data_IF_780522825974
#
_entry.id   IF_780522825974
#
_cell.length_a   1.000
_cell.length_b   1.000
_cell.length_c   1.000
_cell.angle_alpha   90.00
_cell.angle_beta   90.00
_cell.angle_gamma   90.00
#
_symmetry.space_group_name_H-M   'P 1'
#
loop_
_entity.id
_entity.type
_entity.pdbx_description
1 polymer ?
#
# COMPACT_ATOMS: atom_id res chain seq x y z
N UNK A 1 7.58 16.24 23.88
CA UNK A 1 6.94 14.81 24.13
C UNK A 1 5.96 14.63 23.23
N UNK A 2 6.38 13.15 22.84
CA UNK A 2 5.49 12.84 21.96
C UNK A 2 3.76 12.46 22.11
N UNK A 3 3.34 13.12 22.73
CA UNK A 3 2.11 12.84 22.90
C UNK A 3 1.40 13.99 22.11
N UNK A 4 1.56 14.39 20.75
CA UNK A 4 0.65 15.29 20.33
C UNK A 4 0.56 15.06 18.83
N UNK A 5 1.06 13.91 18.21
CA UNK A 5 1.13 12.95 16.83
C UNK A 5 -0.13 13.22 17.02
N UNK A 6 -0.74 13.64 16.13
CA UNK A 6 -2.54 13.27 15.54
C UNK A 6 -2.67 11.82 15.27
N UNK A 7 -3.23 10.71 15.75
CA UNK A 7 -2.81 9.35 14.93
C UNK A 7 -3.10 9.01 13.91
N UNK A 8 -4.27 10.24 13.08
CA UNK A 8 -4.86 9.72 11.83
C UNK A 8 -3.50 10.50 10.88
N UNK A 9 -2.62 11.46 11.35
CA UNK A 9 -1.78 12.30 10.52
C UNK A 9 -0.38 10.74 10.70
N UNK A 10 -0.40 10.16 11.49
CA UNK A 10 0.39 9.10 12.01
C UNK A 10 -0.10 8.12 10.95
N UNK A 11 -1.14 7.80 10.73
CA UNK A 11 -1.78 6.25 9.63
C UNK A 11 -1.29 6.86 7.94
N UNK A 12 -2.09 8.37 7.98
CA UNK A 12 -1.60 8.97 6.41
C UNK A 12 -0.07 8.94 6.15
N UNK A 13 0.87 8.96 7.02
CA UNK A 13 2.32 8.59 6.87
C UNK A 13 2.58 7.60 6.37
N UNK A 14 2.21 6.55 7.39
CA UNK A 14 2.26 4.79 7.78
C UNK A 14 1.52 4.56 6.32
N UNK A 15 0.38 5.06 5.64
CA UNK A 15 -0.53 4.32 4.13
C UNK A 15 0.53 4.93 3.21
N UNK A 16 1.27 5.96 3.09
CA UNK A 16 2.26 6.47 1.97
C UNK A 16 3.41 6.03 2.17
N UNK A 17 4.16 5.76 3.51
CA UNK A 17 5.05 4.78 3.26
C UNK A 17 5.01 3.36 2.96
N UNK A 18 4.19 3.13 3.19
CA UNK A 18 3.76 1.18 2.86
C UNK A 18 3.54 1.51 1.57
N UNK A 19 3.16 2.39 0.72
CA UNK A 19 2.57 2.66 -0.71
C UNK A 19 3.97 2.58 -1.49
N UNK A 20 4.89 3.36 -0.98
CA UNK A 20 6.38 3.18 -1.42
C UNK A 20 6.74 1.97 -1.39
N UNK A 21 6.67 1.47 0.06
CA UNK A 21 7.44 0.39 0.11
C UNK A 21 6.78 -1.05 -0.73
N UNK A 22 5.41 -1.43 -1.01
CA UNK A 22 4.94 -1.94 -2.35
C UNK A 22 5.08 -1.86 -3.66
N UNK A 23 5.55 -0.11 -3.49
CA UNK A 23 6.28 0.21 -5.41
C UNK A 23 7.37 -0.20 -5.43
N UNK A 24 7.99 -1.04 -4.72
CA UNK A 24 9.38 -1.64 -4.77
C UNK A 24 9.36 -3.51 -4.74
N UNK A 25 7.78 -3.71 -4.85
CA UNK A 25 7.68 -5.44 -4.98
C UNK A 25 6.43 -5.59 -5.67
N UNK A 26 6.44 -7.02 -7.03
CA UNK A 26 5.74 -7.47 -7.48
C UNK A 26 4.03 -7.57 -6.92
N UNK A 27 3.33 -7.02 -7.43
CA UNK A 27 2.36 -7.14 -6.64
C UNK A 27 0.75 -7.33 -8.63
N UNK A 28 -0.34 -7.48 -8.32
CA UNK A 28 -1.39 -7.14 -9.32
C UNK A 28 -2.45 -7.38 -9.07
N UNK A 29 -3.32 -6.38 -8.83
CA UNK A 29 -4.94 -6.35 -8.18
C UNK A 29 -6.08 -6.50 -9.56
N UNK A 30 -6.75 -7.09 -9.24
CA UNK A 30 -8.41 -7.00 -9.95
C UNK A 30 -9.13 -6.62 -9.59
N UNK A 31 -10.60 -5.71 -10.05
CA UNK A 31 -11.71 -5.17 -9.42
C UNK A 31 -11.46 -4.28 -8.71
N UNK A 32 -10.83 -3.10 -9.26
CA UNK A 32 -10.63 -1.59 -8.62
C UNK A 32 -12.01 -0.75 -9.09
N UNK A 33 -12.50 -1.48 -9.98
CA UNK A 33 -14.02 -0.78 -10.53
C UNK A 33 -14.89 -1.52 -9.16
N UNK A 34 -14.81 -2.20 -8.55
CA UNK A 34 -15.46 -2.83 -7.77
C UNK A 34 -16.06 -2.04 -6.05
N UNK A 35 -15.40 -1.10 -6.10
CA UNK A 35 -14.80 -0.40 -5.27
C UNK A 35 -16.13 0.78 -4.92
N UNK A 36 -16.84 0.63 -3.86
CA UNK A 36 -17.87 1.53 -3.93
C UNK A 36 -17.48 3.66 -3.80
N UNK A 37 -18.33 4.14 -4.10
CA UNK A 37 -18.16 5.63 -4.81
C UNK A 37 -17.77 5.82 -3.06
N UNK A 38 -17.97 5.77 -2.11
CA UNK A 38 -18.26 6.08 -0.55
C UNK A 38 -17.52 5.49 -0.10
N UNK A 39 -16.36 5.86 1.24
CA UNK A 39 -15.48 5.01 2.00
C UNK A 39 -16.18 4.06 2.74
N UNK A 40 -17.57 4.81 3.42
CA UNK A 40 -18.50 4.37 4.68
C UNK A 40 -18.97 2.81 3.79
N UNK A 41 -17.65 1.27 4.32
CA UNK A 41 -18.25 0.26 4.39
C UNK A 41 -17.08 -0.45 4.96
N UNK A 42 -17.48 -1.80 5.04
CA UNK A 42 -16.42 -2.60 5.94
C UNK A 42 -15.81 -3.52 4.35
N UNK A 43 -14.45 -3.61 4.33
CA UNK A 43 -13.46 -4.22 3.25
C UNK A 43 -13.29 -5.28 4.32
N UNK A 44 -13.51 -6.62 3.55
CA UNK A 44 -13.34 -7.21 4.70
C UNK A 44 -12.51 -8.28 3.75
N UNK A 45 -11.31 -9.35 4.00
CA UNK A 45 -10.09 -10.01 3.26
C UNK A 45 -9.79 -11.10 4.67
N UNK A 46 -9.03 -12.29 3.80
CA UNK A 46 -8.64 -13.74 4.15
C UNK A 46 -7.48 -12.88 4.80
N UNK A 47 -7.19 -13.18 5.97
CA UNK A 47 -5.63 -13.04 6.44
C UNK A 47 -4.83 -13.96 6.62
N UNK A 48 -3.78 -13.66 5.66
CA UNK A 48 -2.84 -14.50 5.67
C UNK A 48 -1.37 -14.58 6.59
N UNK A 49 -0.90 -15.87 7.00
CA UNK A 49 -0.23 -16.34 7.95
C UNK A 49 1.36 -15.28 7.51
N UNK A 50 2.14 -14.34 8.69
CA UNK A 50 3.12 -13.89 8.15
C UNK A 50 4.49 -14.64 8.48
N UNK A 51 5.65 -14.69 7.57
CA UNK A 51 6.49 -15.64 7.62
C UNK A 51 7.78 -14.90 8.49
N UNK A 52 8.97 -15.68 8.71
CA UNK A 52 9.86 -15.24 9.42
C UNK A 52 10.78 -13.95 8.59
N UNK A 53 10.87 -14.18 6.99
CA UNK A 53 11.32 -13.52 6.23
C UNK A 53 11.02 -12.35 5.70
N UNK A 54 9.67 -12.15 6.14
CA UNK A 54 8.93 -10.84 5.76
C UNK A 54 8.98 -9.50 7.19
N UNK A 55 9.57 -10.52 8.17
CA UNK A 55 9.63 -9.76 10.00
C UNK A 55 11.16 -8.89 9.57
N UNK A 56 11.32 -8.07 11.13
CA UNK A 56 12.83 -7.14 11.17
C UNK A 56 13.09 -7.75 12.08
N UNK A 57 14.25 -7.92 11.73
CA UNK A 57 15.87 -8.14 12.57
C UNK A 57 15.01 -8.44 14.09
N UNK A 58 13.94 -7.72 14.66
CA UNK A 58 13.92 -7.76 15.92
C UNK A 58 13.05 -8.46 16.49
N UNK A 59 12.62 -9.27 15.17
CA UNK A 59 11.31 -10.41 15.13
C UNK A 59 10.20 -9.84 14.87
N UNK A 60 9.68 -8.40 15.03
CA UNK A 60 8.73 -7.88 14.37
C UNK A 60 8.46 -8.31 13.40
N UNK A 61 7.07 -9.30 13.03
CA UNK A 61 6.18 -9.15 12.19
C UNK A 61 4.99 -8.17 11.60
N UNK A 62 5.56 -7.71 10.56
CA UNK A 62 3.86 -7.18 10.09
C UNK A 62 2.89 -7.56 9.45
N UNK A 63 1.72 -7.98 9.86
CA UNK A 63 0.49 -8.09 8.84
C UNK A 63 0.33 -7.49 7.25
N UNK A 64 1.05 -7.49 6.76
CA UNK A 64 1.75 -7.45 5.36
C UNK A 64 0.34 -7.18 4.24
N UNK A 65 -0.25 -8.38 4.17
CA UNK A 65 -1.84 -8.46 4.13
C UNK A 65 -2.63 -7.11 4.03
N UNK A 66 -2.74 -6.97 5.13
CA UNK A 66 -3.19 -5.62 5.68
C UNK A 66 -3.03 -4.75 5.45
N UNK A 67 -1.78 -4.18 5.40
CA UNK A 67 -1.23 -3.00 5.35
C UNK A 67 -1.41 -2.66 3.54
N UNK A 68 -1.37 -4.20 2.31
CA UNK A 68 -1.45 -3.70 1.41
C UNK A 68 -2.78 -3.03 0.84
N UNK A 69 -3.66 -3.71 1.47
CA UNK A 69 -5.04 -3.36 1.19
C UNK A 69 -5.07 -2.06 1.58
N UNK A 70 -4.54 -0.77 2.84
CA UNK A 70 -4.42 0.39 3.14
C UNK A 70 -3.68 1.10 2.35
N UNK A 71 -2.69 0.28 1.84
CA UNK A 71 -1.96 1.32 1.10
C UNK A 71 -1.89 1.15 -0.24
N UNK A 72 -2.40 -0.06 -0.99
CA UNK A 72 -2.96 0.33 -2.44
C UNK A 72 -3.84 -0.09 -2.91
N UNK A 73 -4.94 -0.33 -2.19
CA UNK A 73 -6.33 -0.45 -2.68
C UNK A 73 -7.26 0.63 -1.86
N UNK A 74 -7.04 1.09 -0.60
CA UNK A 74 -8.22 2.18 0.19
C UNK A 74 -7.58 3.37 0.06
N UNK A 75 -6.13 3.73 0.15
CA UNK A 75 -5.87 5.52 0.54
C UNK A 75 -5.49 5.50 -0.90
N UNK A 76 -5.15 4.71 -2.25
CA UNK A 76 -5.45 5.48 -3.99
C UNK A 76 -6.71 5.92 -4.19
N UNK A 77 -8.02 5.23 -3.56
CA UNK A 77 -9.44 5.31 -3.63
C UNK A 77 -9.93 6.43 -3.24
N UNK A 78 -9.64 6.46 -1.86
CA UNK A 78 -10.86 7.15 -0.43
C UNK A 78 -9.45 8.34 -0.10
N UNK A 79 -7.99 7.99 -0.37
CA UNK A 79 -7.00 9.39 0.37
C UNK A 79 -7.08 8.89 1.64
N UNK A 80 -7.53 7.69 2.29
CA UNK A 80 -7.56 7.05 4.19
C UNK A 80 -7.30 5.31 3.51
N UNK A 81 -6.19 4.86 4.59
CA UNK A 81 -6.10 3.08 4.30
C UNK A 81 -6.90 2.34 5.04
N UNK A 82 -8.17 3.17 5.70
CA UNK A 82 -8.84 2.30 6.20
C UNK A 82 -8.47 2.57 7.97
N UNK A 83 -10.05 2.51 9.17
CA UNK A 83 -9.37 2.15 10.47
C UNK A 83 -9.57 0.45 10.13
N UNK A 84 -8.60 -0.24 11.10
CA UNK A 84 -8.64 -1.79 11.48
C UNK A 84 -8.91 -2.24 12.72
N UNK A 85 -9.73 -3.52 12.17
CA UNK A 85 -9.94 -4.04 12.98
C UNK A 85 -8.96 -5.07 13.89
N UNK A 86 -8.35 -5.30 15.13
CA UNK A 86 -7.40 -6.19 14.83
C UNK A 86 -7.97 -6.87 16.48
N UNK A 87 -7.24 -8.13 16.55
CA UNK A 87 -7.36 -8.97 18.06
C UNK A 87 -6.63 -8.45 19.15
N UNK A 88 -6.93 -8.22 20.44
CA UNK A 88 -6.40 -7.74 21.04
C UNK A 88 -5.24 -8.47 20.83
N UNK A 89 -3.68 -7.82 21.17
CA UNK A 89 -2.32 -8.95 22.05
C UNK A 89 -2.62 -9.47 23.22
N UNK A 90 -1.80 -10.36 22.83
CA UNK A 90 -1.37 -11.12 24.55
C UNK A 90 -0.21 -10.52 24.66
N UNK A 91 -0.15 -10.59 26.73
CA UNK A 91 1.19 -10.25 27.36
C UNK A 91 2.40 -10.21 26.48
N UNK A 92 2.44 -11.48 25.91
CA UNK A 92 4.13 -11.62 25.48
C UNK A 92 4.04 -10.91 24.12
N UNK A 93 2.86 -10.04 23.33
CA UNK A 93 3.36 -9.64 22.29
C UNK A 93 2.64 -7.98 22.86
N UNK A 94 3.61 -7.31 23.74
CA UNK A 94 3.28 -5.60 24.18
C UNK A 94 3.54 -4.85 23.30
N UNK A 95 5.03 -5.11 22.10
CA UNK A 95 5.10 -4.38 21.38
C UNK A 95 4.62 -4.27 20.34
N UNK A 96 3.56 -5.05 19.68
CA UNK A 96 2.34 -5.65 18.84
C UNK A 96 0.99 -4.35 19.18
N UNK A 97 0.92 -4.23 20.40
CA UNK A 97 -0.07 -3.44 21.02
C UNK A 97 0.48 -1.95 21.01
N UNK A 98 1.79 -1.67 21.51
CA UNK A 98 1.84 -0.48 21.08
C UNK A 98 1.74 0.07 19.70
N UNK A 99 1.85 -1.00 19.14
CA UNK A 99 2.27 -0.23 17.35
C UNK A 99 0.83 -0.31 17.07
N UNK A 100 -0.03 -1.23 17.08
CA UNK A 100 -1.73 -1.21 17.08
C UNK A 100 -2.12 -0.13 17.64
N UNK A 101 -1.73 0.57 18.96
CA UNK A 101 -2.61 1.91 19.62
C UNK A 101 -2.26 2.69 18.59
N UNK A 102 -0.45 3.01 18.86
CA UNK A 102 -0.13 4.43 17.95
C UNK A 102 -1.23 4.74 16.64
N UNK A 103 -1.24 3.63 15.89
CA UNK A 103 -2.28 3.82 14.43
C UNK A 103 -3.55 3.90 14.65
N UNK A 104 -4.18 3.88 16.28
CA UNK A 104 -5.27 3.79 16.26
C UNK A 104 -6.32 2.79 16.45
N UNK A 105 -6.07 1.54 16.36
CA UNK A 105 -6.67 -0.03 16.10
C UNK A 105 -7.78 -0.31 16.77
N UNK A 106 -9.19 -0.38 16.25
CA UNK A 106 -10.12 -0.76 17.04
C UNK A 106 -9.75 -1.98 17.81
N UNK A 107 -9.85 -2.70 19.00
CA UNK A 107 -9.39 -4.10 19.56
C UNK A 107 -10.49 -4.61 19.97
N UNK A 108 -10.37 -6.19 19.27
CA UNK A 108 -11.76 -7.21 19.30
C UNK A 108 -10.76 -8.28 20.22
N UNK A 109 -11.76 -8.62 21.49
CA UNK A 109 -11.08 -9.87 22.22
C UNK A 109 -12.23 -11.07 21.64
N UNK A 110 -10.94 -12.15 21.53
CA UNK A 110 -11.13 -13.29 20.75
C UNK A 110 -11.07 -14.51 22.36
N UNK A 111 -11.82 -15.41 22.72
CA UNK A 111 -10.85 -16.65 23.48
C UNK A 111 -9.41 -17.06 23.68
N UNK A 112 -8.49 -16.32 22.59
CA UNK A 112 -7.29 -16.41 23.11
C UNK A 112 -6.58 -15.25 23.52
N UNK A 113 -7.67 -14.12 23.64
CA UNK A 113 -7.68 -13.07 24.58
C UNK A 113 -7.81 -13.35 26.14
N UNK A 114 -8.57 -14.06 26.33
CA UNK A 114 -9.06 -13.87 27.47
C UNK A 114 -8.33 -14.71 29.10
N UNK A 115 -7.09 -13.75 28.96
CA UNK A 115 -6.30 -14.08 29.82
C UNK A 115 -7.17 -13.02 31.24
N UNK A 116 -8.07 -12.12 30.56
CA UNK A 116 -9.12 -11.45 31.57
C UNK A 116 -9.68 -11.88 31.98
N UNK A 117 -9.78 -11.99 33.68
CA UNK A 117 -11.40 -12.54 34.18
C UNK A 117 -12.36 -11.78 34.05
N UNK A 118 -13.15 -11.45 32.61
CA UNK A 118 -14.32 -10.62 32.86
C UNK A 118 -15.53 -10.68 33.21
N UNK A 119 -16.12 -10.32 33.80
CA UNK A 119 -17.63 -10.05 34.04
C UNK A 119 -18.44 -10.32 33.12
N UNK A 120 -19.86 -10.67 32.99
CA UNK A 120 -20.35 -10.50 31.88
C UNK A 120 -21.16 -8.85 31.81
N UNK A 121 -21.00 -8.03 32.92
CA UNK A 121 -21.69 -6.79 32.70
C UNK A 121 -19.98 -6.32 31.62
N UNK A 122 -18.88 -6.38 32.10
CA UNK A 122 -17.42 -5.81 31.37
C UNK A 122 -17.81 -6.17 30.09
N UNK A 123 -17.60 -7.64 29.50
CA UNK A 123 -17.79 -8.30 28.10
C UNK A 123 -19.20 -7.09 27.17
N UNK A 124 -19.97 -7.15 28.27
CA UNK A 124 -21.07 -6.10 27.40
C UNK A 124 -20.78 -4.94 27.51
N UNK A 125 -19.91 -3.91 28.33
CA UNK A 125 -19.17 -2.52 27.85
C UNK A 125 -18.42 -2.57 26.89
N UNK A 126 -17.88 -3.56 26.63
CA UNK A 126 -16.41 -3.77 26.10
C UNK A 126 -17.25 -3.97 24.34
N UNK A 127 -18.36 -4.97 24.38
CA UNK A 127 -19.21 -5.06 23.09
C UNK A 127 -19.76 -3.54 22.80
N UNK A 128 -19.95 -2.91 24.09
CA UNK A 128 -20.61 -1.55 23.64
C UNK A 128 -19.78 -0.53 22.88
N UNK A 129 -18.81 -0.63 23.74
CA UNK A 129 -17.88 -0.02 23.55
C UNK A 129 -17.00 0.13 21.37
N UNK A 130 -16.76 -1.15 21.25
CA UNK A 130 -16.49 -1.59 19.97
C UNK A 130 -17.79 -1.13 18.55
N UNK A 131 -18.93 -1.35 19.34
CA UNK A 131 -19.69 -0.73 18.46
C UNK A 131 -19.67 1.25 18.36
N UNK A 132 -19.75 1.74 19.51
CA UNK A 132 -19.40 2.95 19.20
C UNK A 132 -17.82 3.69 19.01
N UNK A 133 -17.09 2.83 18.86
CA UNK A 133 -15.79 3.28 18.33
C UNK A 133 -15.86 2.54 16.27
N UNK A 134 -16.48 1.84 16.49
CA UNK A 134 -16.66 1.66 14.82
C UNK A 134 -17.92 2.73 14.30
N UNK A 135 -18.85 3.05 14.80
CA UNK A 135 -19.74 3.85 14.26
C UNK A 135 -19.32 5.42 14.46
N UNK A 136 -17.97 5.61 15.35
CA UNK A 136 -17.33 7.03 15.47
C UNK A 136 -16.64 6.73 13.85
N UNK A 137 -16.36 6.13 13.08
CA UNK A 137 -15.28 5.79 11.88
C UNK A 137 -16.70 6.60 11.33
N UNK A 138 -17.31 5.73 11.00
CA UNK A 138 -18.49 5.97 9.81
C UNK A 138 -18.82 7.38 10.15
N UNK A 139 -19.11 7.98 10.76
CA UNK A 139 -19.60 9.00 10.94
C UNK A 139 -18.63 10.02 10.65
N UNK A 140 -17.19 9.89 10.49
CA UNK A 140 -16.22 10.32 10.74
C UNK A 140 -16.03 10.15 8.60
N UNK A 141 -16.95 9.49 8.34
CA UNK A 141 -16.88 8.86 6.96
C UNK A 141 -15.65 8.02 6.14
N UNK A 142 -15.20 7.13 6.99
CA UNK A 142 -14.21 6.78 6.71
C UNK A 142 -14.34 4.98 6.93
N UNK A 143 -13.25 4.25 5.94
CA UNK A 143 -13.82 2.21 5.82
C UNK A 143 -13.49 1.94 6.97
N UNK A 144 -13.96 0.52 7.14
CA UNK A 144 -13.18 -0.06 8.29
C UNK A 144 -12.62 -1.18 7.39
N UNK A 145 -11.89 -2.11 7.90
CA UNK A 145 -11.24 -2.92 6.94
C UNK A 145 -10.79 -4.13 8.46
N UNK A 146 -11.16 -5.53 7.90
CA UNK A 146 -11.03 -6.42 9.06
C UNK A 146 -11.10 -7.60 8.70
N UNK A 147 -10.42 -8.65 9.11
CA UNK A 147 -10.19 -10.21 8.74
C UNK A 147 -10.99 -10.99 9.06
N UNK A 148 -12.21 -11.24 8.97
CA UNK A 148 -13.60 -12.49 9.39
C UNK A 148 -13.32 -13.75 10.26
N UNK A 149 -11.79 -14.09 9.60
CA UNK A 149 -11.09 -15.21 10.45
C UNK A 149 -11.16 -15.06 11.64
N UNK A 150 -10.53 -13.91 11.97
CA UNK A 150 -10.03 -13.32 13.11
C UNK A 150 -8.78 -13.84 13.52
N UNK A 151 -8.01 -14.71 12.94
CA UNK A 151 -6.51 -15.61 13.49
C UNK A 151 -6.29 -15.63 12.02
N UNK A 152 -4.52 -15.35 11.82
CA UNK A 152 -3.55 -15.83 10.94
C UNK A 152 -2.89 -16.87 11.51
N UNK A 153 -3.05 -17.49 12.15
CA UNK A 153 -2.03 -18.69 12.96
C UNK A 153 -2.75 -20.11 13.12
N UNK A 154 -3.54 -20.55 11.66
CA UNK A 154 -3.95 -21.90 11.49
C UNK A 154 -3.57 -22.26 10.34
N UNK A 155 -3.51 -23.46 9.65
CA UNK A 155 -3.18 -24.19 8.67
C UNK A 155 -4.37 -23.60 7.06
N UNK A 156 -5.35 -22.83 8.03
CA UNK A 156 -6.16 -22.38 7.00
C UNK A 156 -5.97 -20.99 6.42
N UNK A 157 -4.70 -20.39 6.86
CA UNK A 157 -4.44 -19.27 7.03
C UNK A 157 -3.55 -19.08 5.38
N UNK A 158 -2.99 -20.06 5.15
CA UNK A 158 -2.20 -20.54 3.73
C UNK A 158 -2.78 -20.63 2.29
N UNK A 159 -1.77 -19.71 1.69
CA UNK A 159 -2.11 -20.19 0.11
C UNK A 159 -1.94 -21.20 -0.37
N UNK A 160 -3.00 -21.99 -0.94
CA UNK A 160 -4.18 -21.76 -1.41
C UNK A 160 -5.32 -22.09 -0.28
N UNK A 161 -5.28 -22.47 0.41
CA UNK A 161 -6.19 -22.94 1.72
C UNK A 161 -7.20 -22.24 2.44
N UNK A 162 -6.67 -20.71 2.49
CA UNK A 162 -7.72 -19.65 2.87
C UNK A 162 -8.89 -19.29 2.27
N UNK A 163 -9.89 -18.42 3.19
CA UNK A 163 -9.61 -18.19 4.46
C UNK A 163 -10.26 -19.81 5.37
N UNK A 164 -9.75 -19.54 6.33
CA UNK A 164 -9.95 -20.40 7.44
C UNK A 164 -11.92 -19.71 7.64
N UNK A 165 -12.00 -20.84 8.47
CA UNK A 165 -13.44 -19.98 9.19
C UNK A 165 -13.77 -19.13 9.81
N UNK A 166 -14.92 -18.14 8.80
CA UNK A 166 -15.95 -17.22 8.99
C UNK A 166 -16.37 -17.26 10.50
N UNK A 167 -16.01 -15.87 10.86
CA UNK A 167 -16.59 -15.58 12.26
C UNK A 167 -18.34 -14.53 12.42
N UNK A 168 -18.32 -14.57 12.84
CA UNK A 168 -20.02 -13.72 12.65
C UNK A 168 -19.92 -12.57 12.94
N UNK A 169 -18.47 -11.66 13.67
CA UNK A 169 -18.30 -10.33 14.50
C UNK A 169 -18.46 -9.66 13.20
N UNK A 170 -17.62 -9.32 12.13
CA UNK A 170 -17.66 -8.79 11.47
C UNK A 170 -19.14 -8.25 10.50
N UNK A 171 -20.13 -9.51 10.16
CA UNK A 171 -21.09 -9.10 9.71
C UNK A 171 -22.36 -9.13 10.61
N UNK A 172 -21.78 -9.70 11.49
CA UNK A 172 -23.00 -8.73 13.19
C UNK A 172 -23.23 -7.56 13.31
N UNK A 173 -21.66 -6.39 13.28
CA UNK A 173 -21.58 -5.63 12.55
C UNK A 173 -21.93 -4.79 11.98
N UNK A 174 -22.06 -5.34 10.74
CA UNK A 174 -22.50 -4.99 9.54
C UNK A 174 -23.88 -4.36 9.88
N UNK A 175 -24.52 -5.27 10.37
CA UNK A 175 -25.72 -4.96 10.72
C UNK A 175 -26.37 -4.38 11.58
N UNK A 176 -25.66 -3.98 12.34
CA UNK A 176 -25.89 -2.54 13.21
C UNK A 176 -25.05 -1.34 12.84
N UNK A 177 -24.58 -1.18 12.08
CA UNK A 177 -23.55 0.35 11.28
C UNK A 177 -24.62 1.36 10.88
N UNK A 178 -24.80 2.61 11.13
CA UNK A 178 -25.42 3.72 10.23
C UNK A 178 -24.90 4.26 9.44
N UNK A 179 -24.57 4.99 8.25
CA UNK A 179 -25.37 3.95 6.98
C UNK A 179 -25.05 2.55 7.44
N UNK A 180 -26.35 2.00 7.02
CA UNK A 180 -26.41 0.01 6.45
C UNK A 180 -24.43 -0.51 5.52
N UNK A 181 -23.71 -0.75 5.87
CA UNK A 181 -22.47 -0.61 5.00
C UNK A 181 -22.96 -1.42 4.10
N UNK A 182 -21.77 -1.73 2.75
CA UNK A 182 -21.63 -2.37 2.05
C UNK A 182 -20.44 -3.36 2.89
N UNK A 183 -20.67 -5.06 2.11
CA UNK A 183 -19.03 -5.61 2.49
C UNK A 183 -18.52 -6.33 1.53
N UNK A 184 -17.18 -5.75 1.58
CA UNK A 184 -16.62 -5.76 -0.06
C UNK A 184 -15.36 -6.34 0.57
N UNK A 185 -15.54 -7.66 -0.57
CA UNK A 185 -14.81 -8.27 -0.38
C UNK A 185 -13.12 -8.25 -1.14
N UNK A 186 -12.29 -8.38 -0.73
CA UNK A 186 -11.13 -8.69 -1.35
C UNK A 186 -10.08 -9.72 -0.75
N UNK A 187 -10.29 -10.43 -1.69
CA UNK A 187 -9.03 -12.04 -1.63
C UNK A 187 -7.84 -11.59 -1.96
N UNK A 188 -6.96 -12.42 -1.36
CA UNK A 188 -5.99 -12.21 -1.21
C UNK A 188 -4.57 -13.20 -1.62
N UNK A 189 -3.92 -13.28 -1.96
CA UNK A 189 -2.68 -14.53 -2.36
C UNK A 189 -1.08 -14.21 -2.05
N UNK A 190 -0.76 -14.89 -2.06
CA UNK A 190 0.70 -15.04 -1.36
C UNK A 190 1.45 -14.18 -0.70
N UNK A 191 0.79 -13.86 0.43
CA UNK A 191 1.02 -12.37 1.14
C UNK A 191 2.12 -13.52 2.76
N UNK A 192 1.70 -15.05 2.25
CA UNK A 192 2.40 -15.73 3.28
C UNK A 192 3.29 -16.11 2.43
N UNK A 193 4.52 -15.74 1.42
CA UNK A 193 5.49 -16.39 1.00
C UNK A 193 6.80 -14.96 1.10
N UNK A 194 7.58 -15.43 0.73
CA UNK A 194 8.92 -14.46 0.81
C UNK A 194 8.40 -13.29 -0.58
N UNK A 195 9.00 -12.16 -0.17
CA UNK A 195 8.74 -10.88 -1.11
C UNK A 195 9.41 -11.12 -2.19
N UNK A 196 10.72 -11.85 -2.34
CA UNK A 196 11.98 -11.69 -3.42
C UNK A 196 11.22 -13.05 -4.13
N UNK A 197 10.51 -14.20 -3.72
CA UNK A 197 9.74 -14.96 -4.38
C UNK A 197 8.56 -15.23 -5.28
N UNK A 198 8.04 -14.16 -5.08
CA UNK A 198 6.09 -14.50 -5.51
C UNK A 198 6.28 -12.95 -5.91
N UNK A 199 4.55 -13.00 -6.88
CA UNK A 199 3.75 -11.68 -7.12
C UNK A 199 2.46 -12.07 -5.90
N UNK A 200 2.51 -10.73 -5.37
CA UNK A 200 1.25 -10.04 -4.49
C UNK A 200 0.05 -10.61 -5.46
N UNK A 201 -0.89 -10.64 -5.16
CA UNK A 201 -2.02 -10.80 -5.39
C UNK A 201 -2.96 -10.32 -5.14
N UNK A 202 -4.30 -9.47 -5.31
CA UNK A 202 -5.72 -8.98 -4.67
C UNK A 202 -6.65 -9.19 -5.81
N UNK A 203 -7.71 -9.71 -5.08
CA UNK A 203 -9.11 -9.51 -6.12
C UNK A 203 -10.06 -9.10 -5.65
N UNK A 204 -10.66 -7.98 -5.73
CA UNK A 204 -11.84 -7.02 -5.36
C UNK A 204 -13.21 -7.53 -6.18
N UNK A 205 -14.15 -8.46 -5.29
CA UNK A 205 -15.17 -8.93 -6.23
C UNK A 205 -16.34 -7.59 -5.40
N UNK A 206 -17.64 -7.97 -6.29
CA UNK A 206 -18.77 -7.01 -6.05
C UNK A 206 -19.25 -6.68 -4.77
N UNK A 207 -19.76 -5.63 -4.11
CA UNK A 207 -19.87 -5.78 -2.65
C UNK A 207 -21.35 -6.31 -2.43
N UNK A 208 -21.49 -6.76 -1.35
CA UNK A 208 -22.70 -7.30 -0.85
C UNK A 208 -23.37 -6.76 0.50
N UNK A 209 -25.07 -6.71 0.65
CA UNK A 209 -25.39 -6.30 1.49
C UNK A 209 -26.13 -7.98 2.45
N UNK A 210 -25.78 -7.62 4.17
CA UNK A 210 -25.91 -8.89 4.82
C UNK A 210 -27.07 -9.12 4.53
N UNK A 211 -28.06 -8.22 4.28
CA UNK A 211 -29.42 -8.18 4.52
C UNK A 211 -29.83 -9.04 3.38
N UNK A 212 -29.40 -9.38 2.35
CA UNK A 212 -29.18 -10.26 1.03
C UNK A 212 -29.39 -11.75 1.32
N UNK A 213 -28.80 -12.20 2.17
CA UNK A 213 -28.57 -13.48 2.80
C UNK A 213 -28.70 -13.96 3.98
N UNK A 214 -29.47 -13.19 5.20
CA UNK A 214 -29.44 -13.73 6.27
C UNK A 214 -30.64 -12.54 6.53
N UNK A 215 -31.86 -13.04 6.95
CA UNK A 215 -33.17 -12.66 6.92
C UNK A 215 -33.72 -11.94 8.45
N UNK A 216 -31.90 -13.15 9.53
CA UNK A 216 -32.73 -13.35 11.09
C UNK A 216 -31.39 -12.99 11.32
N UNK A 217 -30.39 -12.20 11.72
CA UNK A 217 -28.98 -12.11 12.10
C UNK A 217 -28.89 -12.20 14.10
N UNK A 218 -30.21 -12.57 14.29
CA UNK A 218 -29.92 -13.25 16.04
C UNK A 218 -30.43 -14.97 15.54
N UNK A 219 -30.87 -15.33 14.50
CA UNK A 219 -31.00 -16.98 14.21
C UNK A 219 -29.48 -17.30 13.86
N UNK A 220 -28.91 -17.75 15.11
CA UNK A 220 -27.33 -18.70 14.90
C UNK A 220 -27.40 -19.33 13.68
N UNK A 221 -28.46 -20.13 13.54
CA UNK A 221 -28.07 -21.47 12.78
C UNK A 221 -28.15 -20.83 11.25
N UNK A 222 -28.85 -19.79 10.68
CA UNK A 222 -29.38 -19.21 9.20
C UNK A 222 -27.95 -18.25 9.12
N UNK A 223 -27.18 -17.53 10.29
CA UNK A 223 -26.15 -17.30 10.04
C UNK A 223 -24.49 -17.75 10.00
N UNK A 224 -24.83 -19.37 10.60
CA UNK A 224 -23.90 -20.27 10.45
C UNK A 224 -23.85 -20.77 9.38
N UNK A 225 -25.17 -20.72 8.88
CA UNK A 225 -25.50 -21.50 6.93
C UNK A 225 -24.68 -20.53 6.43
N UNK A 226 -24.78 -19.21 6.66
CA UNK A 226 -24.27 -18.04 5.27
C UNK A 226 -22.77 -18.51 5.61
N UNK A 227 -22.10 -17.99 6.86
CA UNK A 227 -20.98 -17.96 6.80
C UNK A 227 -20.25 -19.19 6.34
N UNK A 228 -20.75 -20.84 6.55
CA UNK A 228 -20.35 -21.59 5.68
C UNK A 228 -20.72 -21.83 4.61
N UNK A 229 -21.80 -21.44 3.87
CA UNK A 229 -21.40 -21.35 2.53
C UNK A 229 -20.93 -20.14 1.64
N UNK A 230 -20.68 -19.10 2.54
CA UNK A 230 -19.91 -17.83 2.00
C UNK A 230 -18.29 -18.28 2.37
N UNK A 231 -18.14 -18.87 2.59
CA UNK A 231 -16.07 -19.25 3.06
C UNK A 231 -15.99 -20.18 1.65
N UNK A 232 -17.57 -21.12 1.44
CA UNK A 232 -16.79 -21.75 -0.20
C UNK A 232 -16.48 -20.98 -0.96
N UNK A 233 -17.66 -19.61 -1.23
CA UNK A 233 -17.38 -18.61 -2.32
C UNK A 233 -16.29 -17.91 -2.03
N UNK A 234 -15.96 -17.57 -0.87
CA UNK A 234 -14.48 -16.65 -0.72
C UNK A 234 -13.20 -17.60 -1.26
N UNK A 235 -13.59 -18.95 -0.86
CA UNK A 235 -12.40 -20.08 -1.67
C UNK A 235 -12.32 -19.46 -2.96
N UNK A 236 -13.25 -19.74 -3.88
CA UNK A 236 -13.37 -19.42 -5.36
C UNK A 236 -12.75 -18.26 -5.25
N UNK A 237 -12.64 -17.28 -4.95
CA UNK A 237 -11.99 -15.70 -4.96
C UNK A 237 -10.70 -15.36 -4.75
N UNK A 238 -9.94 -16.60 -3.53
CA UNK A 238 -8.60 -16.82 -3.35
C UNK A 238 -8.30 -17.56 -4.30
N UNK A 239 -8.76 -18.93 -4.91
CA UNK A 239 -8.17 -19.02 -6.09
C UNK A 239 -8.24 -18.69 -6.90
N UNK A 240 -8.90 -17.31 -7.81
CA UNK A 240 -8.47 -16.87 -8.76
C UNK A 240 -7.44 -15.47 -8.31
N UNK A 241 -7.24 -15.43 -7.00
CA UNK A 241 -6.14 -14.26 -6.46
C UNK A 241 -4.71 -15.67 -7.42
N UNK A 242 -4.69 -16.75 -6.98
CA UNK A 242 -3.64 -17.51 -6.94
C UNK A 242 -3.72 -17.78 -8.54
N UNK A 243 -4.29 -17.66 -9.51
CA UNK A 243 -4.53 -17.87 -11.13
C UNK A 243 -4.17 -16.62 -11.36
N UNK A 244 -4.19 -15.15 -10.95
CA UNK A 244 -3.74 -13.68 -11.21
C UNK A 244 -2.30 -13.48 -11.43
N UNK A 245 -2.24 -14.15 -9.68
CA UNK A 245 -0.51 -14.05 -9.51
C UNK A 245 0.68 -14.80 -10.32
N UNK A 246 -0.61 -16.35 -10.66
CA UNK A 246 0.47 -17.19 -11.95
C UNK A 246 0.61 -16.41 -13.58
N UNK A 247 -0.45 -16.39 -13.60
CA UNK A 247 -0.30 -15.68 -15.17
C UNK A 247 0.34 -14.31 -15.05
N UNK A 248 0.14 -13.19 -14.28
CA UNK A 248 1.36 -12.43 -14.13
C UNK A 248 2.99 -12.95 -14.40
N UNK A 249 3.01 -13.81 -13.69
CA UNK A 249 4.33 -14.80 -13.55
C UNK A 249 5.07 -15.49 -14.67
N UNK A 250 3.85 -15.68 -15.51
CA UNK A 250 4.06 -16.31 -16.82
C UNK A 250 4.27 -15.17 -17.82
N UNK A 251 3.44 -13.70 -18.00
CA UNK A 251 3.37 -12.48 -18.84
C UNK A 251 4.74 -11.93 -18.17
N UNK A 252 5.61 -12.20 -17.56
CA UNK A 252 6.99 -11.92 -16.99
C UNK A 252 7.80 -12.74 -17.52
N UNK A 253 7.46 -14.04 -18.05
CA UNK A 253 8.62 -14.73 -18.81
C UNK A 253 8.27 -14.85 -20.34
N UNK A 254 7.46 -14.37 -20.81
CA UNK A 254 7.04 -14.17 -22.06
C UNK A 254 6.92 -13.41 -22.79
N UNK A 255 7.64 -11.92 -22.43
CA UNK A 255 7.21 -10.64 -23.07
C UNK A 255 7.46 -10.15 -23.73
N UNK A 256 6.66 -9.84 -24.67
CA UNK A 256 6.76 -7.97 -25.51
C UNK A 256 5.32 -7.39 -25.42
N UNK A 257 4.04 -8.22 -25.37
CA UNK A 257 3.07 -7.25 -26.06
C UNK A 257 1.71 -7.18 -25.08
N UNK A 258 1.42 -7.18 -24.27
CA UNK A 258 0.24 -6.98 -23.06
C UNK A 258 0.75 -5.67 -22.05
N UNK A 259 0.38 -4.92 -22.20
CA UNK A 259 0.31 -3.83 -20.97
C UNK A 259 -0.51 -2.95 -21.12
N UNK A 260 -1.79 -3.25 -20.98
CA UNK A 260 -3.14 -2.47 -20.93
C UNK A 260 -4.10 -2.61 -20.16
N UNK A 261 -4.08 -3.18 -19.01
CA UNK A 261 -4.87 -3.00 -17.53
C UNK A 261 -4.64 -4.21 -16.32
N UNK A 262 -3.13 -4.15 -16.75
CA UNK A 262 -2.53 -4.69 -15.15
C UNK A 262 -1.41 -4.04 -14.44
N UNK A 263 -1.77 -2.95 -13.71
CA UNK A 263 -0.94 -2.17 -12.59
C UNK A 263 0.24 -3.15 -12.47
N UNK A 264 0.90 -4.00 -13.48
CA UNK A 264 1.95 -4.56 -12.73
C UNK A 264 2.85 -3.26 -12.81
N UNK A 265 3.37 -3.21 -10.94
CA UNK A 265 4.81 -2.45 -10.70
C UNK A 265 5.55 -3.26 -11.57
N UNK A 266 6.57 -2.66 -12.11
CA UNK A 266 8.15 -3.24 -12.97
C UNK A 266 8.83 -3.53 -11.71
N UNK A 267 9.47 -4.52 -11.60
CA UNK A 267 10.87 -4.02 -10.69
C UNK A 267 11.66 -2.90 -10.44
N UNK A 268 11.40 -2.13 -9.76
CA UNK A 268 12.40 -1.05 -9.69
C UNK A 268 13.86 -1.60 -10.53
N UNK A 269 14.42 -0.70 -11.57
CA UNK A 269 15.77 -1.04 -12.00
C UNK A 269 16.59 -1.18 -10.53
N UNK A 270 16.83 -2.46 -10.05
CA UNK A 270 18.18 -2.45 -9.20
C UNK A 270 19.27 -1.83 -9.91
N UNK A 271 19.62 -1.75 -11.04
CA UNK A 271 20.88 -0.98 -11.40
C UNK A 271 20.63 0.42 -11.45
N UNK A 272 19.55 1.41 -10.24
CA UNK A 272 19.74 2.38 -10.30
C UNK A 272 19.64 2.83 -8.67
N UNK A 273 19.40 1.85 -8.17
CA UNK A 273 18.71 2.17 -6.05
C UNK A 273 20.07 1.89 -5.71
N UNK A 274 21.12 1.84 -5.77
CA UNK A 274 22.37 2.39 -5.32
C UNK A 274 23.07 4.00 -5.33
N UNK A 275 22.69 4.33 -6.73
CA UNK A 275 23.28 5.37 -7.12
C UNK A 275 21.90 6.45 -6.75
N UNK A 276 20.53 6.32 -6.26
CA UNK A 276 19.70 6.88 -5.72
C UNK A 276 19.61 6.91 -4.23
N UNK A 277 20.06 5.87 -3.20
CA UNK A 277 20.66 5.84 -2.36
C UNK A 277 22.05 6.73 -1.95
N UNK A 278 22.59 6.91 -2.33
CA UNK A 278 23.48 7.97 -2.52
C UNK A 278 23.18 9.58 -2.20
N UNK A 279 22.28 9.58 -3.61
CA UNK A 279 21.62 11.49 -3.53
C UNK A 279 20.89 11.14 -2.28
N UNK A 280 19.88 10.49 -1.92
CA UNK A 280 18.94 10.42 -0.84
C UNK A 280 20.10 10.90 0.87
N UNK A 281 21.33 10.12 0.95
CA UNK A 281 22.14 10.35 1.87
C UNK A 281 22.72 11.78 1.53
N UNK A 282 22.68 12.01 0.17
CA UNK A 282 23.52 13.87 0.36
C UNK A 282 22.05 14.69 1.02
N UNK A 283 21.02 14.40 0.41
CA UNK A 283 19.96 15.22 0.47
C UNK A 283 19.69 15.36 2.01
N UNK A 284 20.30 14.37 3.19
CA UNK A 284 20.30 14.27 4.19
C UNK A 284 21.12 15.17 4.92
N UNK A 285 22.11 15.62 4.21
CA UNK A 285 23.17 16.31 4.73
C UNK A 285 22.98 17.86 5.17
N UNK A 286 23.66 18.56 6.24
CA UNK A 286 23.36 19.68 6.47
C UNK A 286 23.60 20.35 5.24
N UNK A 287 24.83 19.84 4.42
CA UNK A 287 25.09 21.20 3.95
C UNK A 287 24.51 21.40 2.28
N UNK A 288 23.54 20.05 2.27
CA UNK A 288 22.35 20.36 1.12
C UNK A 288 21.14 20.67 1.37
N UNK A 289 20.89 21.06 2.36
CA UNK A 289 19.89 22.00 3.16
C UNK A 289 19.87 23.12 2.54
N UNK A 290 18.62 23.71 1.67
CA UNK A 290 18.33 25.12 1.24
C UNK A 290 18.97 24.97 -0.21
N UNK A 291 18.96 24.23 -0.97
CA UNK A 291 19.81 24.44 -2.04
C UNK A 291 18.22 25.09 -3.02
N UNK A 292 18.68 25.71 -3.97
CA UNK A 292 17.30 26.43 -4.62
C UNK A 292 17.66 26.10 -5.92
N UNK A 293 18.57 25.57 -6.53
CA UNK A 293 18.73 24.82 -8.29
C UNK A 293 19.15 23.57 -7.99
N UNK A 294 18.51 22.70 -8.63
CA UNK A 294 19.25 21.38 -9.20
C UNK A 294 19.12 21.12 -10.32
N UNK A 295 20.60 20.14 -10.92
CA UNK A 295 20.69 19.32 -12.27
C UNK A 295 19.88 18.00 -11.81
N UNK A 296 19.10 17.34 -12.45
CA UNK A 296 18.38 16.12 -12.72
C UNK A 296 18.31 15.47 -13.46
N UNK A 297 18.63 14.15 -13.69
CA UNK A 297 18.86 13.51 -14.86
C UNK A 297 19.80 12.64 -15.01
N UNK A 298 20.54 12.44 -16.54
CA UNK A 298 21.42 11.06 -16.61
C UNK A 298 23.36 11.72 -16.30
N UNK A 299 23.62 10.45 -16.66
CA UNK A 299 25.48 10.72 -16.87
C UNK A 299 25.73 12.25 -17.19
N UNK A 300 25.22 12.58 -17.62
CA UNK A 300 25.72 13.95 -17.92
C UNK A 300 26.11 15.00 -16.85
N UNK A 301 24.65 14.99 -16.78
CA UNK A 301 25.01 15.59 -15.02
C UNK A 301 26.20 14.82 -13.55
N UNK A 302 25.55 13.55 -13.84
CA UNK A 302 26.30 13.35 -13.09
C UNK A 302 27.78 12.98 -12.60
N UNK A 303 28.57 13.09 -13.97
CA UNK A 303 29.36 13.25 -14.23
C UNK A 303 30.57 14.64 -14.61
N UNK A 304 29.28 15.80 -14.32
CA UNK A 304 29.95 17.45 -14.60
C UNK A 304 30.21 17.71 -12.92
N UNK A 305 31.71 17.07 -12.48
CA UNK A 305 31.90 17.44 -11.39
C UNK A 305 32.13 18.92 -10.98
N UNK A 306 32.07 19.94 -11.78
CA UNK A 306 32.78 21.31 -11.48
C UNK A 306 31.69 22.05 -11.89
N UNK A 307 30.25 21.24 -11.98
CA UNK A 307 28.91 22.18 -12.25
C UNK A 307 28.91 23.50 -11.83
N UNK A 308 28.72 23.44 -10.10
CA UNK A 308 28.57 24.41 -9.34
C UNK A 308 29.85 25.92 -9.73
N UNK A 309 30.55 25.27 -9.99
CA UNK A 309 31.55 26.62 -10.61
C UNK A 309 31.69 26.64 -11.74
N UNK A 310 31.55 26.15 -12.54
CA UNK A 310 30.98 26.30 -13.84
C UNK A 310 29.87 27.05 -14.65
N UNK A 311 28.97 26.93 -13.44
CA UNK A 311 27.49 27.57 -13.83
C UNK A 311 27.50 28.75 -12.77
N UNK A 312 28.20 29.02 -11.88
CA UNK A 312 28.69 30.04 -11.09
C UNK A 312 27.29 30.08 -10.19
N UNK A 313 27.01 29.08 -9.91
CA UNK A 313 25.81 28.83 -8.77
C UNK A 313 25.95 28.06 -7.39
N UNK A 314 26.38 29.14 -6.53
CA UNK A 314 26.61 28.56 -4.89
C UNK A 314 25.68 27.97 -4.60
N UNK A 315 24.43 27.62 -4.80
CA UNK A 315 23.44 26.40 -4.31
C UNK A 315 23.00 25.85 -5.33
N UNK A 316 23.99 25.01 -5.91
CA UNK A 316 23.56 23.95 -6.68
C UNK A 316 23.74 22.49 -6.09
N UNK A 317 22.81 21.30 -6.43
CA UNK A 317 22.97 20.44 -6.26
C UNK A 317 22.44 19.57 -7.34
N UNK A 318 23.41 18.77 -7.73
CA UNK A 318 23.74 17.89 -8.59
C UNK A 318 22.99 16.57 -8.24
N UNK A 319 21.81 16.44 -8.64
CA UNK A 319 20.98 14.89 -8.59
C UNK A 319 20.67 13.96 -9.81
N UNK A 320 21.81 13.86 -10.85
CA UNK A 320 22.68 13.20 -12.00
C UNK A 320 22.72 11.94 -11.28
N UNK A 321 21.94 10.87 -12.18
CA UNK A 321 22.69 9.60 -12.22
C UNK A 321 22.79 8.47 -13.05
N UNK A 322 23.94 7.75 -13.17
CA UNK A 322 24.85 6.88 -14.27
C UNK A 322 23.78 6.21 -15.45
N UNK A 323 23.23 6.05 -16.59
CA UNK A 323 22.68 5.24 -17.16
C UNK A 323 21.26 6.09 -17.05
N UNK A 324 20.57 6.97 -16.19
CA UNK A 324 18.98 6.77 -16.35
C UNK A 324 18.53 7.05 -17.71
N UNK A 325 17.05 6.60 -17.40
CA UNK A 325 16.30 6.68 -18.56
C UNK A 325 15.37 7.72 -17.87
N UNK A 326 14.13 8.38 -19.12
CA UNK A 326 13.26 9.67 -18.69
C UNK A 326 12.36 8.36 -17.55
N UNK A 327 12.03 7.17 -17.68
CA UNK A 327 11.06 6.55 -16.62
C UNK A 327 11.95 6.72 -15.60
N UNK A 328 13.39 6.34 -15.32
CA UNK A 328 13.62 6.05 -14.28
C UNK A 328 13.79 7.50 -13.35
N UNK A 329 14.08 8.52 -14.37
CA UNK A 329 14.03 10.13 -13.85
C UNK A 329 12.85 10.21 -12.71
N UNK A 330 11.84 10.04 -13.85
CA UNK A 330 10.34 9.89 -13.08
C UNK A 330 10.02 9.13 -12.39
N UNK A 331 10.34 7.75 -11.74
CA UNK A 331 10.02 6.87 -10.88
C UNK A 331 10.61 7.24 -9.91
N UNK A 332 11.97 8.01 -9.58
CA UNK A 332 12.86 8.35 -8.48
C UNK A 332 12.68 9.67 -8.31
N UNK A 333 11.70 10.61 -9.24
CA UNK A 333 11.63 11.77 -8.43
C UNK A 333 10.93 12.18 -7.51
N UNK A 334 10.14 11.86 -6.96
CA UNK A 334 9.46 11.89 -5.93
C UNK A 334 10.09 11.54 -4.42
N UNK A 335 11.52 11.00 -4.53
CA UNK A 335 12.46 10.99 -3.52
C UNK A 335 13.46 11.56 -3.67
N UNK A 336 14.29 11.78 -4.74
CA UNK A 336 14.95 12.80 -4.72
C UNK A 336 15.05 14.13 -5.28
N UNK A 337 13.89 14.75 -5.93
CA UNK A 337 13.84 16.26 -6.07
C UNK A 337 13.00 16.61 -5.28
N UNK A 338 11.35 16.09 -5.65
CA UNK A 338 10.52 16.91 -4.55
C UNK A 338 10.88 16.76 -3.37
N UNK A 339 11.51 16.59 -2.20
CA UNK A 339 11.67 16.73 -0.80
C UNK A 339 13.22 17.83 -1.22
N UNK A 340 13.41 18.30 -1.70
CA UNK A 340 14.20 19.36 -2.00
C UNK A 340 13.68 20.89 -2.35
N UNK A 341 12.54 20.42 -3.05
CA UNK A 341 11.53 21.62 -3.48
C UNK A 341 12.30 23.11 -4.08
N UNK A 342 12.95 22.89 -5.21
CA UNK A 342 14.01 23.59 -5.49
C UNK A 342 13.25 24.61 -6.38
N UNK A 343 13.80 26.00 -6.39
CA UNK A 343 13.44 27.14 -6.92
C UNK A 343 13.93 27.05 -8.53
N UNK A 344 14.65 26.06 -9.05
CA UNK A 344 14.82 25.81 -10.64
C UNK A 344 15.39 24.64 -10.18
N UNK A 345 15.06 23.78 -11.63
CA UNK A 345 15.04 22.77 -11.89
C UNK A 345 15.50 22.48 -13.12
N UNK A 346 16.73 22.24 -13.72
CA UNK A 346 17.65 21.56 -15.14
C UNK A 346 17.19 20.60 -14.83
N UNK A 347 16.75 19.91 -16.08
CA UNK A 347 16.47 18.42 -16.54
C UNK A 347 17.13 18.12 -17.74
N UNK A 348 17.76 16.80 -17.94
CA UNK A 348 18.66 16.04 -19.24
C UNK A 348 18.53 14.51 -18.78
N UNK A 349 17.36 14.12 -19.86
CA UNK A 349 17.65 12.83 -19.90
C UNK A 349 16.74 12.39 -21.53
N UNK A 350 16.60 10.93 -22.12
CA UNK A 350 16.17 10.47 -22.99
C UNK A 350 17.09 9.97 -24.06
N UNK A 351 18.14 10.10 -23.68
CA UNK A 351 19.58 9.95 -24.47
C UNK A 351 19.98 8.76 -24.22
N UNK A 352 19.63 7.82 -23.43
CA UNK A 352 19.49 6.58 -23.16
C UNK A 352 18.54 5.58 -23.66
N UNK A 353 17.14 6.30 -23.39
CA UNK A 353 15.97 5.73 -23.66
C UNK A 353 16.05 5.24 -25.05
N UNK A 354 16.41 6.14 -26.21
CA UNK A 354 17.08 6.01 -27.41
C UNK A 354 18.25 4.78 -27.79
N UNK A 355 18.82 5.38 -27.05
CA UNK A 355 19.93 4.68 -26.80
C UNK A 355 19.65 3.01 -26.52
N UNK A 356 18.67 2.25 -25.96
CA UNK A 356 17.78 1.72 -25.33
C UNK A 356 16.73 0.83 -26.42
N UNK A 357 16.55 1.84 -27.32
CA UNK A 357 15.37 1.31 -28.57
C UNK A 357 14.08 1.84 -28.23
N UNK A 358 13.64 2.98 -27.44
CA UNK A 358 13.09 3.62 -27.27
C UNK A 358 12.05 4.65 -28.59
N UNK A 359 10.99 4.59 -29.48
CA UNK A 359 10.62 4.92 -30.23
C UNK A 359 10.27 6.91 -29.83
N UNK A 360 10.90 7.84 -30.86
CA UNK A 360 10.66 9.07 -30.26
C UNK A 360 8.77 9.65 -30.07
N UNK A 361 8.22 8.70 -30.40
CA UNK A 361 6.75 8.65 -29.70
C UNK A 361 6.60 8.59 -28.62
N UNK A 362 6.86 7.41 -27.66
CA UNK A 362 7.25 7.07 -26.88
C UNK A 362 8.29 7.64 -25.76
N UNK A 363 9.11 8.13 -25.95
CA UNK A 363 9.96 9.26 -25.28
C UNK A 363 9.19 10.47 -25.01
N UNK A 364 8.48 11.46 -26.18
CA UNK A 364 7.60 12.20 -26.42
C UNK A 364 6.66 12.16 -25.00
N UNK A 365 5.33 10.78 -25.16
CA UNK A 365 4.80 10.87 -24.02
C UNK A 365 5.14 10.36 -22.68
N UNK A 366 6.67 9.64 -22.43
CA UNK A 366 6.99 9.78 -21.33
C UNK A 366 7.44 10.84 -20.60
N UNK A 367 8.35 12.21 -21.31
CA UNK A 367 8.31 13.40 -21.55
C UNK A 367 7.04 14.06 -20.73
N UNK A 368 5.69 13.86 -21.30
CA UNK A 368 4.83 14.43 -21.29
C UNK A 368 4.29 14.41 -19.86
N UNK A 369 4.16 12.67 -19.53
CA UNK A 369 4.10 12.37 -18.05
C UNK A 369 4.84 13.08 -17.14
N UNK A 370 6.36 12.75 -17.28
CA UNK A 370 6.69 13.16 -16.18
C UNK A 370 6.90 15.11 -15.84
N UNK A 371 6.72 15.80 -17.21
CA UNK A 371 5.98 17.26 -17.19
C UNK A 371 5.17 17.78 -16.00
N UNK A 372 4.12 16.41 -16.97
CA UNK A 372 2.69 17.02 -15.60
C UNK A 372 2.75 16.93 -14.23
N UNK A 373 3.54 15.87 -13.95
CA UNK A 373 4.00 15.24 -12.54
C UNK A 373 5.04 16.09 -11.63
N UNK A 374 5.61 17.06 -12.67
CA UNK A 374 6.76 18.07 -11.74
C UNK A 374 5.93 19.41 -11.72
N UNK A 375 4.86 19.28 -12.67
CA UNK A 375 3.88 20.83 -12.47
C UNK A 375 3.04 20.30 -11.53
N UNK A 376 2.30 19.34 -11.01
CA UNK A 376 1.80 19.18 -10.02
C UNK A 376 2.85 19.08 -8.68
N UNK A 377 3.77 18.68 -8.91
CA UNK A 377 4.07 18.27 -7.37
C UNK A 377 5.23 19.38 -6.86
N UNK A 378 5.84 20.06 -8.05
CA UNK A 378 6.81 21.37 -7.59
C UNK A 378 6.07 22.74 -8.85
N UNK A 379 4.42 23.01 -7.83
CA UNK A 379 4.14 24.22 -8.72
C UNK A 379 4.99 25.31 -9.19
N UNK A 380 5.94 25.74 -8.36
CA UNK A 380 6.90 26.87 -7.95
C UNK A 380 8.23 27.09 -8.51
N UNK A 381 8.60 25.59 -9.28
CA UNK A 381 9.79 25.71 -9.41
C UNK A 381 9.82 25.71 -10.86
N UNK A 382 11.01 26.75 -11.58
CA UNK A 382 10.83 26.73 -13.13
C UNK A 382 12.11 25.71 -13.72
N UNK A 383 11.42 25.60 -14.25
CA UNK A 383 11.79 23.81 -14.93
C UNK A 383 12.16 24.11 -16.39
N UNK A 384 13.73 23.76 -16.91
CA UNK A 384 14.82 23.88 -17.99
C UNK A 384 14.80 22.24 -17.92
N UNK A 385 14.50 22.08 -19.72
CA UNK A 385 14.89 20.57 -20.00
C UNK A 385 15.96 21.16 -21.44
N UNK A 386 16.47 20.24 -21.17
CA UNK A 386 17.99 20.15 -21.85
C UNK A 386 17.58 19.44 -22.77
N UNK A 387 17.69 19.83 -24.46
CA UNK A 387 17.59 19.07 -25.32
C UNK A 387 18.47 17.72 -25.22
N UNK A 388 18.06 16.74 -25.97
CA UNK A 388 18.90 15.18 -26.38
C UNK A 388 19.78 16.38 -27.22
N UNK A 389 21.61 15.74 -27.24
CA UNK A 389 22.47 15.88 -27.66
C UNK A 389 22.38 14.61 -29.08
N UNK A 390 22.43 15.25 -30.36
CA UNK A 390 22.81 14.38 -31.36
C UNK A 390 23.38 13.11 -31.45
N UNK A 391 23.02 12.16 -31.72
CA UNK A 391 24.01 11.19 -31.65
C UNK A 391 24.76 10.61 -32.93
#
# INVERSE_FOLDING_TARGET
SYDSINKQALQKLTNSDFTKAFDQVPYVIKGMENLPDEPTNIFFYNHLASIEENGLANGHQFSIDSHFISAKILFPKYGDGGQRIARYSRNTEFWRYNYYENLDYIFVHTPESDYLNETQDQKKKRKSKLFIETQNIFDQNRPLVIAPEGTSETEDNFTPNSPGPLKPGAFLLADQLKPEPLLVPIALANFDYSISDTIYSAVIKEPIKIKDFVNDMKNKKELENFLSKYRKTFKTYVEEAVELAKSASKNKINNEDVVSNLNLVSPIEEEFEADVRELEIKLHSDQYKNNQIVLFGSSTFRDWENAKTDLSFDRLLNLGFGGSTLVSCRTYFNRIVVPNNPDKMIFYAGDNDIGGGMSAEDLENEFLLFASEVNEKLPHTLCFFVSIKPS
#
